data_IF_830156694735
#
_entry.id   IF_830156694735
#
_cell.length_a   1.000
_cell.length_b   1.000
_cell.length_c   1.000
_cell.angle_alpha   90.00
_cell.angle_beta   90.00
_cell.angle_gamma   90.00
#
_symmetry.space_group_name_H-M   'P 1'
#
loop_
_entity.id
_entity.type
_entity.pdbx_description
1 polymer ?
#
# COMPACT_ATOMS: atom_id res chain seq x y z
N UNK A 1 -6.85 -0.63 15.32
CA UNK A 1 -7.39 0.02 13.74
C UNK A 1 -8.62 -0.86 13.72
N UNK A 2 -9.64 0.33 13.85
CA UNK A 2 -10.76 -0.28 13.49
C UNK A 2 -11.28 0.11 11.94
N UNK A 3 -11.28 -0.93 11.37
CA UNK A 3 -11.94 -1.65 9.86
C UNK A 3 -13.18 -1.14 10.04
N UNK A 4 -13.56 -0.26 9.11
CA UNK A 4 -15.47 0.13 8.59
C UNK A 4 -15.51 -1.45 8.04
N UNK A 5 -16.65 -2.16 8.83
CA UNK A 5 -17.20 -3.57 8.14
C UNK A 5 -17.21 -3.20 7.23
N UNK A 6 -16.46 -3.40 5.88
CA UNK A 6 -16.94 -3.40 4.55
C UNK A 6 -16.37 -4.86 3.89
N UNK A 7 -17.78 -5.55 4.14
CA UNK A 7 -18.19 -7.17 4.21
C UNK A 7 -18.36 -7.57 2.72
N UNK A 8 -18.04 -6.67 1.69
CA UNK A 8 -18.09 -7.21 0.52
C UNK A 8 -16.91 -8.21 -0.20
N UNK A 9 -16.94 -8.89 -0.87
CA UNK A 9 -15.90 -9.90 -1.27
C UNK A 9 -14.72 -8.96 -1.87
N UNK A 10 -13.78 -9.78 -1.84
CA UNK A 10 -12.58 -9.07 -2.63
C UNK A 10 -12.65 -8.70 -3.94
N UNK A 11 -11.95 -8.24 -3.71
CA UNK A 11 -11.83 -7.78 -5.64
C UNK A 11 -10.68 -8.40 -6.10
N UNK A 12 -10.94 -9.16 -8.00
CA UNK A 12 -10.51 -9.60 -8.12
C UNK A 12 -8.58 -9.58 -8.55
N UNK A 13 -8.39 -7.73 -8.10
CA UNK A 13 -6.87 -7.65 -8.19
C UNK A 13 -6.32 -8.06 -7.10
N UNK A 14 -7.40 -7.72 -5.63
CA UNK A 14 -6.57 -8.13 -4.51
C UNK A 14 -6.46 -10.02 -4.29
N UNK A 15 -7.28 -10.44 -4.62
CA UNK A 15 -7.09 -12.06 -5.16
C UNK A 15 -5.63 -12.39 -5.68
N UNK A 16 -5.19 -11.78 -6.90
CA UNK A 16 -4.38 -11.81 -7.64
C UNK A 16 -2.89 -11.45 -6.92
N UNK A 17 -2.99 -10.18 -6.25
CA UNK A 17 -1.86 -9.85 -5.00
C UNK A 17 -1.71 -10.45 -4.34
N UNK A 18 -2.92 -11.19 -3.48
CA UNK A 18 -2.58 -11.61 -2.28
C UNK A 18 -1.74 -13.27 -2.59
N UNK A 19 -2.23 -13.94 -3.63
CA UNK A 19 -1.52 -14.96 -4.01
C UNK A 19 -0.13 -14.68 -4.32
N UNK A 20 -0.15 -13.70 -5.17
CA UNK A 20 1.50 -13.33 -5.45
C UNK A 20 2.37 -13.21 -3.86
N UNK A 21 1.09 -12.27 -3.22
CA UNK A 21 2.49 -12.46 -1.94
C UNK A 21 2.75 -13.81 -0.76
N UNK A 22 1.94 -14.41 -0.97
CA UNK A 22 1.85 -15.68 -0.22
C UNK A 22 2.60 -16.30 -1.17
N UNK A 23 3.07 -16.57 -2.50
CA UNK A 23 4.22 -16.86 -3.04
C UNK A 23 5.60 -16.80 -2.86
N UNK A 24 5.52 -15.32 -2.80
CA UNK A 24 6.86 -14.36 -3.31
C UNK A 24 7.42 -14.19 -1.40
N UNK A 25 6.31 -14.63 -0.48
CA UNK A 25 6.52 -14.75 0.68
C UNK A 25 5.94 -15.51 1.61
N UNK A 26 6.19 -16.29 1.67
CA UNK A 26 5.35 -17.46 2.30
C UNK A 26 4.92 -17.54 3.87
N UNK A 27 6.11 -16.43 4.60
CA UNK A 27 5.58 -16.61 6.26
C UNK A 27 4.82 -15.48 6.56
N UNK A 28 4.07 -14.57 5.16
CA UNK A 28 3.00 -14.10 5.04
C UNK A 28 1.82 -14.83 5.79
N UNK A 29 1.75 -16.05 5.68
CA UNK A 29 0.60 -16.94 6.26
C UNK A 29 0.55 -16.93 7.75
N UNK A 30 1.38 -16.50 8.50
CA UNK A 30 1.27 -16.69 10.11
C UNK A 30 0.42 -15.62 10.58
N UNK A 31 0.67 -14.18 9.22
CA UNK A 31 -0.06 -13.60 9.96
C UNK A 31 -1.48 -13.44 10.64
N UNK A 32 -2.14 -12.95 11.20
CA UNK A 32 -3.02 -12.54 12.04
C UNK A 32 -4.15 -12.15 10.81
N UNK A 33 -4.10 -10.94 10.21
CA UNK A 33 -4.33 -10.71 8.66
C UNK A 33 -4.53 -11.82 8.00
N UNK A 34 -3.68 -12.55 7.49
CA UNK A 34 -3.92 -13.61 6.72
C UNK A 34 -4.93 -14.54 7.13
N UNK A 35 -4.58 -15.19 8.72
CA UNK A 35 -6.00 -15.64 8.87
C UNK A 35 -7.38 -15.05 9.37
N UNK A 36 -7.47 -13.94 9.42
CA UNK A 36 -8.54 -12.93 9.29
C UNK A 36 -8.96 -12.92 8.00
N UNK A 37 -8.05 -12.67 6.43
CA UNK A 37 -8.68 -13.33 5.57
C UNK A 37 -9.06 -14.56 5.13
N UNK A 38 -8.55 -15.51 5.51
CA UNK A 38 -8.63 -17.05 5.10
C UNK A 38 -10.48 -17.05 5.41
N UNK A 39 -10.48 -17.00 7.02
CA UNK A 39 -11.70 -17.43 7.78
C UNK A 39 -12.64 -16.38 7.10
N UNK A 40 -12.60 -15.02 7.00
CA UNK A 40 -13.35 -14.36 6.49
C UNK A 40 -13.11 -13.72 5.07
N UNK A 41 -13.41 -14.06 4.07
CA UNK A 41 -12.48 -13.21 2.76
C UNK A 41 -13.39 -11.77 2.53
N UNK A 42 -13.18 -10.97 3.62
CA UNK A 42 -13.92 -9.39 2.77
C UNK A 42 -13.07 -8.53 1.77
N UNK A 43 -13.28 -7.62 1.68
CA UNK A 43 -12.43 -6.40 0.74
C UNK A 43 -11.90 -5.82 2.31
N UNK A 44 -12.11 -5.24 3.23
CA UNK A 44 -11.40 -5.32 4.63
C UNK A 44 -10.28 -5.63 4.79
N UNK A 45 -10.91 -7.39 4.96
CA UNK A 45 -8.90 -8.15 5.76
C UNK A 45 -8.47 -8.68 4.32
N UNK A 46 -8.61 -8.15 3.02
CA UNK A 46 -8.00 -8.51 2.15
C UNK A 46 -7.14 -7.31 1.99
N UNK A 47 -7.79 -5.93 2.31
CA UNK A 47 -6.64 -4.88 2.24
C UNK A 47 -6.07 -5.22 3.26
N UNK A 48 -6.07 -5.12 4.47
CA UNK A 48 -5.90 -5.43 5.78
C UNK A 48 -4.05 -6.72 5.43
N UNK A 49 -4.25 -7.56 4.97
CA UNK A 49 -3.61 -8.67 4.96
C UNK A 49 -2.54 -7.86 3.63
N UNK A 50 -2.96 -7.18 2.89
CA UNK A 50 -1.93 -7.29 1.47
C UNK A 50 -1.38 -5.77 2.38
N UNK A 51 -1.50 -4.76 3.01
CA UNK A 51 -0.59 -3.93 4.07
C UNK A 51 -0.07 -5.03 4.65
N UNK A 52 -0.48 -5.57 5.51
CA UNK A 52 0.74 -5.89 6.56
C UNK A 52 1.55 -6.79 5.83
N UNK A 53 1.51 -7.91 4.87
CA UNK A 53 2.21 -8.21 4.29
C UNK A 53 4.04 -7.91 3.42
N UNK A 54 2.60 -6.61 3.08
CA UNK A 54 3.82 -5.57 2.12
C UNK A 54 5.09 -5.10 3.69
N UNK A 55 4.26 -4.64 4.52
CA UNK A 55 5.10 -4.13 5.74
C UNK A 55 6.27 -5.16 6.24
N UNK A 56 6.05 -6.35 6.54
CA UNK A 56 6.55 -6.98 6.82
C UNK A 56 7.91 -7.60 5.86
N UNK A 57 7.50 -7.72 5.31
CA UNK A 57 8.97 -7.83 3.65
C UNK A 57 9.68 -6.53 3.52
N UNK A 58 9.28 -5.28 3.46
CA UNK A 58 9.60 -4.53 3.30
C UNK A 58 10.92 -4.03 2.54
N UNK A 59 11.90 -4.83 3.09
CA UNK A 59 13.33 -4.57 3.15
C UNK A 59 13.71 -5.50 1.56
N UNK A 60 12.61 -6.00 0.81
CA UNK A 60 12.68 -7.11 -0.22
C UNK A 60 11.91 -6.80 -1.34
N UNK A 61 10.69 -6.06 -0.49
CA UNK A 61 9.39 -5.41 -1.50
C UNK A 61 10.12 -4.01 -2.41
N UNK A 62 10.52 -3.40 -1.41
CA UNK A 62 11.28 -2.09 -2.61
C UNK A 62 12.10 -2.21 -3.75
N UNK A 63 12.76 -4.09 -3.44
CA UNK A 63 13.66 -4.23 -4.54
C UNK A 63 12.59 -4.62 -5.70
N UNK A 64 11.50 -4.84 -5.29
CA UNK A 64 10.45 -5.56 -6.77
C UNK A 64 9.59 -4.39 -7.56
N UNK A 65 10.27 -4.56 -9.01
CA UNK A 65 9.57 -3.97 -9.94
C UNK A 65 8.33 -3.96 -9.66
N UNK A 66 7.64 -2.01 -10.28
CA UNK A 66 6.41 -1.49 -9.72
C UNK A 66 6.06 -1.54 -8.75
N UNK A 67 6.80 -1.82 -7.50
CA UNK A 67 6.43 -1.11 -5.52
C UNK A 67 6.28 0.73 -5.90
N UNK A 68 6.86 1.06 -6.72
CA UNK A 68 6.86 2.39 -6.61
C UNK A 68 5.31 2.68 -7.08
N UNK A 69 4.79 1.98 -7.88
CA UNK A 69 3.36 1.56 -8.47
C UNK A 69 2.27 1.42 -7.53
N UNK A 70 2.66 0.84 -6.89
CA UNK A 70 1.75 0.67 -5.53
C UNK A 70 1.39 1.38 -4.58
N UNK A 71 2.80 1.40 -4.22
CA UNK A 71 2.57 3.11 -2.86
C UNK A 71 2.44 4.11 -4.03
N UNK A 72 2.19 4.84 -5.00
CA UNK A 72 1.52 5.60 -5.41
C UNK A 72 -0.38 5.39 -5.74
N UNK A 73 -0.71 3.78 -5.72
CA UNK A 73 -1.77 4.11 -5.96
C UNK A 73 -2.26 3.03 -4.94
N UNK A 74 -1.97 2.99 -3.98
CA UNK A 74 -2.63 2.00 -2.26
C UNK A 74 -4.02 2.72 -2.26
N UNK A 75 -4.84 1.28 -1.95
CA UNK A 75 -5.76 1.79 -1.54
C UNK A 75 -5.59 2.65 -0.01
N UNK A 76 -6.91 3.61 -0.04
CA UNK A 76 -6.03 5.16 0.74
C UNK A 76 -4.83 5.40 0.79
N UNK A 77 -4.70 5.91 0.01
CA UNK A 77 -3.18 7.40 -0.04
C UNK A 77 -4.44 8.13 -0.88
N UNK A 78 -4.06 9.23 0.28
CA UNK A 78 -4.30 10.72 -0.43
C UNK A 78 -3.66 10.82 -1.89
N UNK A 79 -4.62 11.34 -2.55
CA UNK A 79 -4.83 11.94 -4.44
C UNK A 79 -4.86 13.24 -4.71
N UNK A 80 -3.88 13.92 -4.62
CA UNK A 80 -4.05 15.06 -5.56
C UNK A 80 -3.81 14.92 -6.80
N UNK A 81 -4.17 13.91 -7.81
CA UNK A 81 -4.39 13.34 -8.80
C UNK A 81 -4.98 12.27 -9.29
N UNK A 82 -4.22 11.11 -10.32
CA UNK A 82 -4.85 9.99 -10.58
C UNK A 82 -3.63 8.88 -9.32
N UNK A 83 -2.84 9.59 -8.55
CA UNK A 83 -2.02 8.32 -7.63
C UNK A 83 -1.68 9.56 -6.49
N UNK A 84 -1.00 8.79 -5.37
CA UNK A 84 -0.65 9.62 -4.24
C UNK A 84 0.70 10.12 -4.29
N UNK A 85 1.27 9.87 -5.54
CA UNK A 85 3.30 10.82 -5.51
C UNK A 85 2.74 12.46 -5.74
N UNK A 86 3.59 12.96 -4.92
CA UNK A 86 3.27 14.60 -4.73
C UNK A 86 4.68 14.99 -4.87
N UNK A 87 5.15 16.37 -5.69
CA UNK A 87 6.11 16.71 -6.02
C UNK A 87 5.78 17.95 -6.04
N UNK A 88 6.59 19.19 -6.47
CA UNK A 88 6.89 20.87 -6.13
C UNK A 88 5.69 21.07 -7.91
N UNK A 89 5.64 20.63 -8.60
CA UNK A 89 4.98 20.67 -9.88
C UNK A 89 4.00 20.00 -9.82
N UNK A 90 2.79 20.65 -10.47
CA UNK A 90 1.14 20.40 -10.40
C UNK A 90 1.02 19.06 -10.97
N UNK A 91 1.31 18.38 -11.43
CA UNK A 91 1.17 17.02 -11.54
C UNK A 91 2.58 16.00 -12.15
N UNK A 92 2.57 14.85 -10.89
CA UNK A 92 4.26 14.44 -11.24
C UNK A 92 3.35 12.75 -12.07
N UNK A 93 4.37 13.00 -13.12
CA UNK A 93 4.26 11.84 -14.13
C UNK A 93 4.59 10.21 -13.63
N UNK A 94 3.94 9.36 -13.20
CA UNK A 94 4.20 8.42 -12.49
C UNK A 94 4.88 7.06 -13.43
N UNK A 95 4.63 7.43 -14.30
CA UNK A 95 5.33 6.44 -15.97
C UNK A 95 6.73 6.73 -15.40
N UNK A 96 7.32 8.23 -15.62
CA UNK A 96 8.33 9.26 -15.47
C UNK A 96 9.43 8.77 -14.44
N UNK A 97 8.21 9.03 -13.29
CA UNK A 97 9.31 8.33 -12.30
C UNK A 97 9.54 7.06 -11.87
N UNK A 98 8.28 6.30 -12.19
CA UNK A 98 8.91 5.30 -12.19
C UNK A 98 10.46 4.64 -12.93
N UNK A 99 10.04 5.16 -14.25
CA UNK A 99 11.29 4.44 -15.06
C UNK A 99 12.64 5.49 -14.69
N UNK A 100 12.49 6.38 -14.13
CA UNK A 100 13.86 7.33 -13.52
C UNK A 100 14.29 6.70 -12.67
N UNK A 101 13.56 5.81 -11.47
CA UNK A 101 13.69 4.94 -10.24
C UNK A 101 14.47 4.06 -10.81
N UNK A 102 13.74 2.85 -11.95
CA UNK A 102 14.29 2.08 -12.53
C UNK A 102 15.71 1.82 -13.11
N UNK A 103 16.25 3.24 -13.83
CA UNK A 103 17.17 3.59 -14.00
C UNK A 103 18.81 4.09 -13.46
N UNK A 104 17.85 4.08 -11.90
CA UNK A 104 18.72 4.77 -11.10
C UNK A 104 19.73 3.58 -10.65
N UNK A 105 20.95 3.81 -10.65
CA UNK A 105 21.87 2.87 -10.42
C UNK A 105 22.58 2.87 -9.13
N UNK A 106 22.52 4.22 -8.19
CA UNK A 106 22.76 4.45 -6.80
C UNK A 106 21.89 4.10 -5.84
N UNK A 107 22.26 4.44 -4.82
CA UNK A 107 21.43 3.49 -3.44
C UNK A 107 20.17 5.11 -3.36
N UNK A 108 18.68 4.22 -3.55
CA UNK A 108 17.33 5.08 -3.42
C UNK A 108 17.04 5.46 -1.62
N UNK A 109 17.14 6.33 -0.89
CA UNK A 109 16.19 6.46 0.71
C UNK A 109 14.66 6.42 0.60
N UNK A 110 13.94 5.61 0.74
CA UNK A 110 12.30 6.33 1.01
C UNK A 110 12.43 6.62 2.60
N UNK A 111 11.99 7.76 2.85
CA UNK A 111 11.92 8.36 4.38
C UNK A 111 10.51 7.95 4.29
N UNK A 112 10.10 7.15 5.54
CA UNK A 112 8.12 7.13 6.01
C UNK A 112 8.13 7.70 7.12
N UNK A 113 7.35 8.77 6.92
CA UNK A 113 6.80 9.48 8.28
C UNK A 113 5.21 8.67 8.46
N UNK A 114 4.78 8.25 9.78
CA UNK A 114 4.02 7.97 10.35
C UNK A 114 3.18 8.99 11.22
N UNK A 115 2.17 9.53 11.21
CA UNK A 115 1.47 10.14 12.21
C UNK A 115 0.70 9.95 12.69
N UNK A 116 0.71 10.17 14.20
CA UNK A 116 -0.36 10.15 14.99
C UNK A 116 -2.07 10.38 14.39
N UNK A 117 -3.07 9.85 14.37
CA UNK A 117 -4.23 10.55 13.72
C UNK A 117 -4.90 11.74 14.50
N UNK A 118 -4.69 12.33 15.99
CA UNK A 118 -4.50 13.56 16.22
C UNK A 118 -4.06 14.23 15.73
N UNK A 119 -2.48 14.03 15.34
CA UNK A 119 -1.45 14.92 14.82
C UNK A 119 -1.96 15.21 13.08
N UNK A 120 -1.57 14.18 12.27
CA UNK A 120 -2.66 14.10 11.20
C UNK A 120 -3.88 15.46 10.89
N UNK A 121 -4.95 14.99 12.46
CA UNK A 121 -5.80 16.09 11.91
C UNK A 121 -5.87 17.44 12.66
N UNK A 122 -4.63 17.81 13.48
CA UNK A 122 -4.32 19.04 14.12
C UNK A 122 -3.52 19.60 12.71
N UNK A 123 -2.90 18.94 11.28
CA UNK A 123 -1.84 19.34 10.54
C UNK A 123 -3.01 19.34 9.35
N UNK A 124 -4.50 19.19 9.57
CA UNK A 124 -5.01 19.05 8.46
C UNK A 124 -4.90 18.05 6.88
N UNK A 125 -4.67 16.56 7.56
CA UNK A 125 -4.14 15.25 7.13
C UNK A 125 -5.24 14.34 6.95
N UNK A 126 -6.18 14.39 8.05
CA UNK A 126 -7.17 13.26 8.48
C UNK A 126 -8.33 13.81 7.65
N UNK A 127 -8.13 13.96 6.11
CA UNK A 127 -9.01 13.80 4.86
C UNK A 127 -9.92 12.72 5.19
N UNK A 128 -10.34 11.85 5.60
CA UNK A 128 -11.06 10.46 5.78
C UNK A 128 -12.39 11.47 5.35
N UNK A 129 -12.58 11.07 4.00
CA UNK A 129 -14.32 11.41 3.76
C UNK A 129 -14.85 9.91 3.60
N UNK A 130 -15.98 10.28 4.29
CA UNK A 130 -16.80 8.94 4.98
C UNK A 130 -17.51 8.04 3.36
#
# INVERSE_FOLDING_TARGET
MELLPDDRPPTRKQEQLIRKLVKDFPSSKVLGEYLDYESKPTKAHASAFITRALEENWAQVQQMDGYMKYIATRPRAERLGDHGLFGDEDAVDLEKATRELDQYTGNVWMHIISLKREDAARLGYDNVKA
#
